data_IF_528772618913
#
_entry.id   IF_528772618913
#
_cell.length_a   1.000
_cell.length_b   1.000
_cell.length_c   1.000
_cell.angle_alpha   90.00
_cell.angle_beta   90.00
_cell.angle_gamma   90.00
#
_symmetry.space_group_name_H-M   'P 1'
#
loop_
_entity.id
_entity.type
_entity.pdbx_description
1 polymer ?
#
# COMPACT_ATOMS: atom_id res chain seq x y z
N UNK A 1 74.01 43.39 -35.67
CA UNK A 1 73.86 43.19 -33.84
C UNK A 1 72.29 42.43 -33.89
N UNK A 2 71.73 41.48 -34.09
CA UNK A 2 70.60 40.91 -33.87
C UNK A 2 70.51 40.41 -32.92
N UNK A 3 69.20 40.62 -31.91
CA UNK A 3 68.99 40.07 -30.62
C UNK A 3 67.69 39.45 -31.11
N UNK A 4 68.08 37.87 -30.64
CA UNK A 4 67.04 37.23 -30.89
C UNK A 4 65.78 37.17 -29.15
N UNK A 5 64.28 37.29 -29.77
CA UNK A 5 63.98 37.13 -28.03
C UNK A 5 63.19 35.71 -28.28
N UNK A 6 63.63 34.55 -27.20
CA UNK A 6 62.88 33.76 -26.85
C UNK A 6 61.23 33.75 -26.27
N UNK A 7 60.70 34.10 -27.37
CA UNK A 7 59.26 33.15 -26.61
C UNK A 7 59.01 32.20 -26.20
N UNK A 8 59.01 32.04 -24.85
CA UNK A 8 58.74 30.48 -23.99
C UNK A 8 56.83 30.80 -23.37
N UNK A 9 56.48 29.95 -24.28
CA UNK A 9 54.81 29.13 -24.32
C UNK A 9 54.60 28.69 -23.49
N UNK A 10 54.18 29.09 -22.07
CA UNK A 10 54.04 28.42 -20.52
C UNK A 10 52.05 27.75 -20.85
N UNK A 11 51.90 26.34 -21.24
CA UNK A 11 51.03 25.30 -21.70
C UNK A 11 50.34 25.41 -20.23
N UNK A 12 49.04 26.21 -20.59
CA UNK A 12 48.65 26.25 -18.94
C UNK A 12 47.63 24.88 -19.72
N UNK A 13 47.88 23.86 -18.40
CA UNK A 13 46.79 22.43 -18.79
C UNK A 13 45.40 22.61 -17.55
N UNK A 14 44.74 23.72 -18.28
CA UNK A 14 43.37 23.49 -17.10
C UNK A 14 42.89 22.05 -17.05
N UNK A 15 43.20 21.53 -16.07
CA UNK A 15 42.15 20.30 -15.23
C UNK A 15 40.66 20.75 -15.66
N UNK A 16 39.84 20.51 -16.56
CA UNK A 16 38.48 20.96 -15.87
C UNK A 16 38.09 19.52 -15.51
N UNK A 17 37.89 19.76 -13.96
CA UNK A 17 37.14 18.21 -13.68
C UNK A 17 36.11 18.27 -14.09
N UNK A 18 35.61 17.11 -14.51
CA UNK A 18 34.51 17.23 -14.53
C UNK A 18 33.63 16.43 -13.36
N UNK A 19 33.18 17.60 -12.63
CA UNK A 19 32.20 17.48 -12.08
C UNK A 19 30.87 16.65 -12.72
N UNK A 20 30.69 15.40 -12.68
CA UNK A 20 29.55 14.52 -12.93
C UNK A 20 28.50 15.27 -12.59
N UNK A 21 27.43 16.14 -12.49
CA UNK A 21 26.11 16.45 -11.93
C UNK A 21 25.41 15.10 -11.97
N UNK A 22 25.79 14.97 -10.53
CA UNK A 22 24.74 13.78 -10.36
C UNK A 22 23.42 14.33 -10.70
N UNK A 23 22.80 13.10 -11.78
CA UNK A 23 21.20 13.85 -11.96
C UNK A 23 20.33 13.04 -11.08
N UNK A 24 19.63 14.34 -10.93
CA UNK A 24 18.64 14.05 -9.52
C UNK A 24 17.29 12.90 -9.83
N UNK A 25 18.05 12.01 -9.45
CA UNK A 25 16.65 10.72 -9.68
C UNK A 25 15.38 11.31 -8.54
N UNK A 26 14.18 11.62 -9.91
CA UNK A 26 13.27 12.26 -9.24
C UNK A 26 12.25 10.34 -9.13
N UNK A 27 11.79 10.29 -7.73
CA UNK A 27 11.07 9.16 -7.34
C UNK A 27 9.49 8.85 -7.11
N UNK A 28 8.89 8.92 -8.28
CA UNK A 28 6.48 8.80 -7.01
C UNK A 28 6.95 7.93 -6.57
N UNK A 29 6.01 7.51 -5.29
CA UNK A 29 5.73 6.36 -4.41
C UNK A 29 4.05 6.85 -4.93
N UNK A 30 3.44 6.01 -5.40
CA UNK A 30 1.51 5.63 -5.49
C UNK A 30 1.79 5.32 -3.98
N UNK A 31 0.22 5.71 -3.64
CA UNK A 31 -0.35 5.60 -2.00
C UNK A 31 -1.51 5.44 -2.11
N UNK A 32 -2.16 6.22 -1.76
CA UNK A 32 -3.92 5.46 -1.23
C UNK A 32 -4.10 6.99 -1.17
N UNK A 33 -5.74 7.27 -0.48
CA UNK A 33 -6.46 8.17 -0.10
C UNK A 33 -5.60 8.58 1.41
N UNK A 34 -5.77 9.97 1.72
CA UNK A 34 -4.85 10.46 2.89
C UNK A 34 -5.61 10.07 4.69
N UNK A 35 -6.74 9.46 4.27
CA UNK A 35 -7.50 9.06 5.32
C UNK A 35 -6.75 7.37 5.90
N UNK A 36 -6.28 6.80 4.48
CA UNK A 36 -5.62 5.39 5.28
C UNK A 36 -4.35 5.64 5.20
N UNK A 37 -3.73 4.31 5.37
CA UNK A 37 -2.54 4.13 6.17
C UNK A 37 -0.98 4.08 5.22
N UNK A 38 -1.51 3.94 4.05
CA UNK A 38 -0.21 4.02 3.07
C UNK A 38 -0.13 5.51 2.53
N UNK A 39 -0.32 6.62 2.83
CA UNK A 39 -0.37 8.01 2.09
C UNK A 39 0.74 8.71 3.47
N UNK A 40 0.55 8.44 4.68
CA UNK A 40 1.46 8.74 6.08
C UNK A 40 2.70 8.10 5.75
N UNK A 41 2.71 6.54 5.84
CA UNK A 41 3.93 5.53 5.40
C UNK A 41 4.28 6.12 3.91
N UNK A 42 4.26 6.77 2.97
CA UNK A 42 4.69 6.78 1.82
C UNK A 42 5.50 8.29 2.04
N UNK A 43 4.65 8.95 2.19
CA UNK A 43 5.83 10.20 2.94
C UNK A 43 6.43 10.31 3.86
N UNK A 44 6.22 9.48 4.58
CA UNK A 44 7.68 9.26 5.57
C UNK A 44 8.84 8.69 4.43
N UNK A 45 8.15 7.23 4.30
CA UNK A 45 9.11 6.89 2.81
C UNK A 45 10.27 7.84 1.72
N UNK A 46 9.13 8.62 1.24
CA UNK A 46 9.51 10.14 1.04
C UNK A 46 10.65 10.54 1.08
N UNK A 47 10.56 11.38 2.32
CA UNK A 47 11.11 11.78 3.04
C UNK A 47 12.63 11.42 3.46
N UNK A 48 12.58 10.05 4.46
CA UNK A 48 13.52 9.16 4.54
C UNK A 48 14.27 8.74 3.49
N UNK A 49 13.91 8.91 1.95
CA UNK A 49 14.76 8.29 0.70
C UNK A 49 15.24 9.45 0.77
N UNK A 50 15.12 10.55 -0.01
CA UNK A 50 15.23 12.11 -0.19
C UNK A 50 16.31 12.38 0.96
N UNK A 51 16.20 12.08 2.21
CA UNK A 51 17.04 12.61 2.89
C UNK A 51 18.73 11.70 2.87
N UNK A 52 18.60 10.32 2.54
CA UNK A 52 19.00 9.90 2.99
C UNK A 52 20.11 9.02 1.98
N UNK A 53 19.19 9.35 0.20
CA UNK A 53 19.75 8.38 -0.79
C UNK A 53 20.48 9.49 -1.83
N UNK A 54 21.54 9.88 -1.50
CA UNK A 54 22.58 10.54 -2.73
C UNK A 54 21.73 10.44 -4.23
N UNK A 55 21.69 12.10 -4.28
CA UNK A 55 20.57 12.36 -5.56
C UNK A 55 19.38 12.11 -5.89
N UNK A 56 18.44 11.04 -4.86
CA UNK A 56 16.74 10.95 -4.82
C UNK A 56 15.97 11.54 -4.63
N UNK A 57 15.17 12.34 -5.50
CA UNK A 57 14.07 13.45 -5.15
C UNK A 57 13.38 12.32 -5.07
N UNK A 58 12.15 12.15 -3.60
CA UNK A 58 11.00 11.01 -3.50
C UNK A 58 9.84 11.94 -3.05
N UNK A 59 8.51 11.78 -3.98
CA UNK A 59 7.78 12.74 -3.66
C UNK A 59 6.21 11.12 -3.66
N UNK A 60 5.24 11.34 -2.14
CA UNK A 60 4.50 10.50 -2.09
C UNK A 60 3.09 11.10 -3.04
N UNK A 61 2.86 10.65 -3.60
CA UNK A 61 1.15 11.05 -4.57
C UNK A 61 -0.15 10.03 -3.93
N UNK A 62 -1.04 10.65 -3.87
CA UNK A 62 -2.65 10.33 -3.46
C UNK A 62 -3.46 9.58 -4.54
N UNK A 63 -3.60 8.75 -4.61
CA UNK A 63 -4.12 7.43 -6.02
C UNK A 63 -5.48 6.92 -5.19
N UNK A 64 -6.53 6.36 -6.20
CA UNK A 64 -7.57 5.35 -5.75
C UNK A 64 -6.82 4.02 -4.54
N UNK A 65 -5.67 3.88 -4.54
CA UNK A 65 -4.95 2.71 -4.14
C UNK A 65 -4.39 1.59 -5.01
N UNK A 66 -4.47 0.30 -4.80
CA UNK A 66 -3.37 -0.66 -4.95
C UNK A 66 -3.62 -1.06 -6.56
N UNK A 67 -4.77 -0.78 -7.01
CA UNK A 67 -5.08 -0.87 -8.24
C UNK A 67 -4.58 0.16 -9.54
N UNK A 68 -4.66 1.45 -8.88
CA UNK A 68 -4.14 2.66 -9.54
C UNK A 68 -2.56 2.54 -9.62
N UNK A 69 -1.93 2.38 -8.25
CA UNK A 69 -0.56 1.97 -7.67
C UNK A 69 0.16 0.75 -9.14
N UNK A 70 -0.48 -0.04 -9.27
CA UNK A 70 0.20 -1.10 -9.91
C UNK A 70 -0.25 -0.61 -11.87
N UNK A 71 -0.76 0.15 -12.30
CA UNK A 71 -0.79 0.80 -13.14
C UNK A 71 0.00 1.74 -13.61
N UNK A 72 0.45 2.49 -12.65
CA UNK A 72 1.46 3.66 -12.74
C UNK A 72 2.65 2.46 -12.48
N UNK A 73 3.00 1.82 -11.72
CA UNK A 73 4.02 1.16 -11.79
C UNK A 73 4.40 0.60 -13.01
N UNK A 74 3.36 -0.05 -13.81
CA UNK A 74 3.27 -0.62 -14.82
C UNK A 74 3.71 0.12 -15.86
N UNK A 75 3.52 1.11 -15.80
CA UNK A 75 3.64 2.45 -16.92
C UNK A 75 5.29 2.54 -17.35
N UNK A 76 6.30 2.08 -16.37
CA UNK A 76 7.22 1.94 -17.07
C UNK A 76 8.26 3.70 -16.17
N UNK A 77 7.50 4.33 -15.72
CA UNK A 77 8.05 5.46 -15.52
C UNK A 77 8.79 5.08 -13.86
N UNK A 78 9.32 6.12 -13.09
CA UNK A 78 9.84 5.44 -12.10
C UNK A 78 9.08 6.13 -10.97
N UNK A 79 8.51 5.04 -10.87
CA UNK A 79 7.22 4.96 -10.08
C UNK A 79 8.05 3.28 -9.05
N UNK A 80 7.29 3.42 -7.46
CA UNK A 80 7.39 2.74 -6.36
C UNK A 80 5.98 2.57 -6.32
N UNK A 81 5.19 1.66 -5.45
CA UNK A 81 3.96 1.32 -4.88
C UNK A 81 3.62 0.42 -4.00
N UNK A 82 2.15 1.24 -3.38
CA UNK A 82 1.90 0.10 -2.38
C UNK A 82 1.06 -0.66 -2.70
N UNK A 83 1.07 -1.61 -2.72
CA UNK A 83 -0.09 -2.63 -3.04
C UNK A 83 -0.37 -3.78 -2.13
N UNK A 84 -1.93 -4.54 -2.15
CA UNK A 84 -2.21 -5.54 -1.32
C UNK A 84 -1.66 -6.84 -2.13
N UNK A 85 -1.30 -7.73 -2.04
CA UNK A 85 -0.93 -9.43 -2.44
C UNK A 85 -1.99 -9.54 -3.30
N UNK A 86 -3.06 -9.54 -3.08
CA UNK A 86 -4.47 -9.94 -3.90
C UNK A 86 -4.37 -9.50 -5.10
N UNK A 87 -4.25 -7.97 -5.53
CA UNK A 87 -4.66 -7.23 -6.68
C UNK A 87 -2.69 -7.39 -7.20
N UNK A 88 -1.91 -7.14 -6.29
CA UNK A 88 -0.44 -7.71 -7.24
C UNK A 88 -0.61 -8.77 -8.03
N UNK A 89 -0.94 -10.02 -7.66
CA UNK A 89 -0.99 -11.26 -8.08
C UNK A 89 -1.95 -11.06 -9.26
N UNK A 90 -3.16 -10.49 -9.67
CA UNK A 90 -3.93 -10.71 -10.30
C UNK A 90 -3.45 -9.21 -11.88
N UNK A 91 -2.60 -8.56 -11.11
CA UNK A 91 -2.08 -7.40 -12.16
C UNK A 91 -0.46 -8.44 -12.84
N UNK A 92 0.04 -8.88 -11.83
CA UNK A 92 1.52 -10.23 -12.36
C UNK A 92 0.57 -10.98 -13.24
N UNK A 93 -0.53 -11.60 -12.93
CA UNK A 93 -1.00 -12.64 -14.12
C UNK A 93 -1.96 -12.03 -14.98
N UNK A 94 -2.27 -10.87 -14.73
CA UNK A 94 -2.97 -10.00 -16.20
C UNK A 94 -4.54 -10.35 -15.97
N UNK A 95 -4.77 -10.91 -14.52
CA UNK A 95 -6.40 -11.23 -14.46
C UNK A 95 -7.43 -10.21 -13.91
N UNK A 96 -8.70 -10.57 -13.68
CA UNK A 96 -9.97 -9.20 -13.35
C UNK A 96 -9.48 -7.89 -13.86
N UNK A 97 -8.87 -7.41 -13.29
CA UNK A 97 -9.07 -5.47 -13.16
C UNK A 97 -7.94 -5.17 -14.65
N UNK A 98 -6.97 -6.60 -14.65
CA UNK A 98 -5.88 -6.22 -15.22
C UNK A 98 -5.83 -7.06 -16.34
N UNK A 99 -7.17 -7.45 -17.13
CA UNK A 99 -7.15 -8.57 -17.88
C UNK A 99 -6.73 -8.27 -19.62
N UNK A 100 -6.40 -9.15 -19.78
CA UNK A 100 -4.82 -9.07 -20.78
C UNK A 100 -3.73 -8.17 -20.69
N UNK A 101 -3.51 -7.22 -19.63
CA UNK A 101 -2.48 -6.43 -19.36
C UNK A 101 -1.66 -6.94 -18.11
N UNK A 102 -1.04 -8.04 -18.17
CA UNK A 102 0.05 -8.41 -17.46
C UNK A 102 1.38 -7.07 -16.73
N UNK A 103 1.03 -7.16 -15.54
CA UNK A 103 1.87 -5.72 -15.48
C UNK A 103 3.49 -6.36 -15.10
N UNK A 104 4.41 -6.21 -15.70
CA UNK A 104 5.86 -6.71 -15.18
C UNK A 104 6.28 -6.39 -13.88
N UNK A 105 6.06 -6.91 -12.80
CA UNK A 105 6.21 -6.46 -11.13
C UNK A 105 7.23 -7.13 -10.53
N UNK A 106 7.89 -6.37 -9.67
CA UNK A 106 8.52 -7.22 -8.54
C UNK A 106 8.59 -6.62 -7.19
N UNK A 107 8.32 -7.36 -5.80
CA UNK A 107 8.84 -6.87 -4.97
C UNK A 107 9.84 -6.71 -4.56
N UNK A 108 9.82 -4.68 -3.89
CA UNK A 108 10.60 -4.54 -2.77
C UNK A 108 11.05 -5.20 -1.33
N UNK A 109 9.62 -5.09 -0.98
CA UNK A 109 9.35 -5.19 0.89
C UNK A 109 8.44 -5.72 0.61
N UNK A 110 8.30 -7.00 1.69
CA UNK A 110 6.51 -7.30 2.13
C UNK A 110 6.63 -6.32 3.70
N UNK A 111 5.61 -5.63 3.66
CA UNK A 111 5.27 -4.91 4.97
C UNK A 111 4.89 -4.71 6.03
N UNK A 112 3.33 -5.13 5.78
CA UNK A 112 2.36 -5.26 7.04
C UNK A 112 1.14 -6.00 6.52
N UNK A 113 0.35 -6.79 7.66
CA UNK A 113 -0.98 -7.52 7.28
C UNK A 113 -2.09 -5.82 7.58
N UNK A 114 -2.63 -6.25 5.94
CA UNK A 114 -4.08 -5.49 5.65
C UNK A 114 -4.83 -6.28 6.50
N UNK A 115 -6.08 -5.24 7.12
CA UNK A 115 -6.81 -6.16 7.57
C UNK A 115 -8.12 -5.29 7.09
N UNK A 116 -9.12 -6.57 7.10
CA UNK A 116 -9.98 -5.76 6.06
C UNK A 116 -11.41 -5.54 7.37
N UNK A 117 -11.63 -4.16 7.30
CA UNK A 117 -12.84 -3.94 8.05
C UNK A 117 -14.27 -3.26 7.42
N UNK A 118 -14.88 -4.17 7.84
CA UNK A 118 -16.65 -4.07 7.96
C UNK A 118 -17.06 -3.21 8.77
N UNK A 119 -17.45 -1.95 8.47
CA UNK A 119 -17.77 -1.13 9.96
C UNK A 119 -19.09 -0.73 9.25
N UNK A 120 -19.85 -0.67 10.29
CA UNK A 120 -20.99 0.27 10.41
C UNK A 120 -21.67 0.99 12.03
N UNK A 121 -22.48 0.77 12.24
CA UNK A 121 -23.02 1.88 13.32
C UNK A 121 -23.99 1.53 14.29
N UNK A 122 -24.02 1.72 15.59
CA UNK A 122 -24.86 1.29 16.05
C UNK A 122 -26.66 1.73 15.43
N UNK A 123 -27.47 0.85 15.69
CA UNK A 123 -28.63 1.51 15.38
C UNK A 123 -29.02 0.86 13.73
N UNK A 124 -28.08 0.61 12.90
CA UNK A 124 -28.25 0.38 11.45
C UNK A 124 -28.76 -1.34 10.96
N UNK A 125 -29.09 -2.06 12.00
CA UNK A 125 -29.31 -3.44 12.39
C UNK A 125 -28.68 -4.32 11.65
N UNK A 126 -26.84 -4.31 11.66
CA UNK A 126 -25.80 -4.94 10.78
C UNK A 126 -25.00 -5.56 12.24
N UNK A 127 -24.77 -6.94 12.32
CA UNK A 127 -24.19 -7.52 12.84
C UNK A 127 -23.72 -8.99 12.31
N UNK A 128 -23.60 -8.87 11.00
CA UNK A 128 -23.29 -9.98 10.18
C UNK A 128 -23.18 -9.39 8.68
N UNK A 129 -22.72 -10.16 7.66
CA UNK A 129 -22.65 -10.47 6.44
C UNK A 129 -23.75 -10.11 5.86
N UNK A 130 -24.95 -11.15 6.33
CA UNK A 130 -25.89 -11.21 5.67
C UNK A 130 -26.73 -10.05 5.58
N UNK A 131 -26.57 -9.15 7.02
CA UNK A 131 -27.62 -8.22 7.30
C UNK A 131 -27.17 -7.30 6.44
N UNK A 132 -25.94 -6.92 5.66
CA UNK A 132 -25.63 -5.81 4.62
C UNK A 132 -26.88 -6.28 3.61
N UNK A 133 -27.92 -7.22 3.36
CA UNK A 133 -28.84 -7.09 2.29
C UNK A 133 -29.90 -5.80 2.15
N UNK A 134 -30.52 -5.52 1.36
CA UNK A 134 -31.23 -3.79 1.07
C UNK A 134 -30.34 -2.67 1.63
N UNK A 135 -29.00 -2.38 2.42
CA UNK A 135 -28.46 -1.93 2.88
C UNK A 135 -27.55 -0.68 1.44
N UNK A 136 -27.09 0.55 2.24
CA UNK A 136 -26.27 1.28 1.53
C UNK A 136 -25.09 1.23 2.21
N UNK A 137 -23.76 0.30 0.92
CA UNK A 137 -22.70 -0.16 1.71
C UNK A 137 -21.32 0.49 0.65
N UNK A 138 -20.74 1.48 1.02
CA UNK A 138 -19.58 1.66 0.28
C UNK A 138 -18.50 0.59 0.29
N UNK A 139 -18.22 -0.15 -0.88
CA UNK A 139 -17.25 -1.38 -0.77
C UNK A 139 -16.11 -0.49 -0.93
N UNK A 140 -15.77 0.08 -1.34
CA UNK A 140 -14.28 0.98 -1.78
C UNK A 140 -13.53 2.19 -2.59
N UNK A 141 -13.04 2.52 -2.78
CA UNK A 141 -12.85 3.86 -3.71
C UNK A 141 -12.91 3.08 -5.36
N UNK A 142 -13.17 3.70 -5.94
CA UNK A 142 -12.11 3.12 -8.06
C UNK A 142 -11.34 3.19 -7.41
N UNK A 143 -10.55 2.13 -8.24
CA UNK A 143 -9.08 2.02 -8.24
C UNK A 143 -8.40 1.63 -7.12
N UNK A 144 -8.84 1.02 -6.04
CA UNK A 144 -9.06 0.59 -4.91
C UNK A 144 -8.21 -1.18 -4.77
N UNK A 145 -7.63 -1.52 -3.86
CA UNK A 145 -8.18 -3.54 -3.61
C UNK A 145 -8.51 -3.72 -2.76
N UNK A 146 -9.20 -2.33 -1.70
CA UNK A 146 -10.32 -2.49 -0.93
C UNK A 146 -11.56 -2.84 -1.37
N UNK A 147 -12.05 -2.52 -2.98
CA UNK A 147 -13.28 -2.87 -3.74
C UNK A 147 -12.76 -4.51 -4.31
N UNK A 148 -12.05 -4.72 -4.60
CA UNK A 148 -11.38 -6.12 -5.30
C UNK A 148 -11.59 -7.13 -3.92
N UNK A 149 -11.09 -6.75 -2.62
CA UNK A 149 -11.01 -7.28 -1.57
C UNK A 149 -12.65 -7.76 -1.19
N UNK A 150 -13.29 -6.41 -1.16
CA UNK A 150 -14.94 -6.29 -0.45
C UNK A 150 -15.29 -7.31 -1.37
N UNK A 151 -15.44 -7.30 -2.89
CA UNK A 151 -16.32 -8.32 -3.61
C UNK A 151 -15.99 -9.44 -3.56
N UNK A 152 -14.86 -10.00 -3.28
CA UNK A 152 -14.69 -11.41 -3.48
C UNK A 152 -15.24 -11.67 -1.70
N UNK A 153 -15.12 -10.95 -0.73
CA UNK A 153 -15.46 -10.93 1.19
C UNK A 153 -17.36 -11.46 0.43
N UNK A 154 -17.78 -10.91 -0.33
CA UNK A 154 -19.13 -10.46 -0.17
C UNK A 154 -19.74 -11.36 -1.16
N UNK A 155 -18.88 -12.00 -2.03
CA UNK A 155 -19.23 -13.65 -2.70
C UNK A 155 -19.18 -14.51 -1.89
N UNK A 156 -17.90 -14.38 -1.08
CA UNK A 156 -17.55 -15.71 -0.18
C UNK A 156 -18.88 -15.61 0.85
N UNK A 157 -19.43 -14.60 1.17
CA UNK A 157 -20.95 -14.76 2.37
C UNK A 157 -21.66 -14.74 1.36
N UNK A 158 -21.82 -15.26 0.15
CA UNK A 158 -23.18 -15.60 -0.99
C UNK A 158 -24.00 -14.24 -0.64
N UNK A 159 -23.33 -13.33 -1.28
CA UNK A 159 -24.01 -12.11 -1.31
C UNK A 159 -24.07 -11.70 -3.01
N UNK A 160 -24.86 -11.14 -3.74
CA UNK A 160 -24.38 -10.21 -4.76
C UNK A 160 -24.22 -8.47 -4.54
N UNK A 161 -23.02 -8.32 -4.81
CA UNK A 161 -22.32 -6.64 -4.70
C UNK A 161 -23.34 -6.07 -5.60
N UNK A 162 -24.03 -6.41 -6.23
CA UNK A 162 -24.91 -5.53 -7.59
C UNK A 162 -26.47 -5.32 -6.82
N UNK A 163 -27.01 -6.59 -6.67
CA UNK A 163 -28.51 -7.20 -6.28
C UNK A 163 -28.96 -6.91 -4.92
N UNK A 164 -27.56 -7.56 -4.33
CA UNK A 164 -28.26 -7.68 -2.58
C UNK A 164 -28.19 -6.24 -1.94
N UNK A 165 -27.15 -5.45 -2.40
CA UNK A 165 -26.67 -3.57 -2.19
C UNK A 165 -27.10 -2.86 -2.83
N UNK A 166 -27.15 -1.57 -2.25
CA UNK A 166 -27.24 -0.25 -2.97
C UNK A 166 -25.57 0.07 -2.09
N UNK A 167 -24.67 -0.01 -3.45
CA UNK A 167 -23.47 0.13 -3.15
C UNK A 167 -22.85 1.34 -4.08
N UNK A 168 -21.72 1.64 -3.05
CA UNK A 168 -21.25 3.12 -3.16
C UNK A 168 -19.98 2.87 -2.94
N UNK A 169 -19.24 4.17 -4.04
CA UNK A 169 -17.68 3.25 -4.15
C UNK A 169 -17.03 4.93 -3.76
N UNK A 170 -16.60 4.63 -2.58
CA UNK A 170 -16.24 5.68 -1.39
C UNK A 170 -14.76 5.27 -0.86
N UNK A 171 -13.47 6.28 -0.79
CA UNK A 171 -12.47 5.71 0.51
C UNK A 171 -12.95 6.19 1.43
N UNK A 172 -11.87 5.35 2.27
CA UNK A 172 -12.19 5.51 3.64
C UNK A 172 -12.90 6.76 4.54
N UNK A 173 -12.20 7.95 4.44
CA UNK A 173 -12.46 9.09 4.73
C UNK A 173 -13.78 9.73 4.07
N UNK A 174 -14.10 9.67 2.94
CA UNK A 174 -15.45 10.26 2.33
C UNK A 174 -16.43 8.83 3.06
N UNK A 175 -16.06 7.46 3.27
CA UNK A 175 -17.26 6.53 3.57
C UNK A 175 -17.65 6.60 5.79
N UNK A 176 -16.67 7.44 6.04
CA UNK A 176 -16.80 7.89 7.23
C UNK A 176 -17.64 8.92 7.22
N UNK A 177 -17.45 9.87 6.48
CA UNK A 177 -17.89 10.95 6.58
C UNK A 177 -19.53 10.86 5.87
N UNK A 178 -19.75 9.77 4.77
CA UNK A 178 -20.97 9.68 4.46
C UNK A 178 -22.23 8.91 5.28
N UNK A 179 -20.94 7.88 6.52
CA UNK A 179 -21.62 7.26 7.64
C UNK A 179 -22.41 8.50 8.65
N UNK A 180 -21.38 9.40 9.01
CA UNK A 180 -21.95 10.57 10.07
C UNK A 180 -23.04 11.31 9.34
N UNK A 181 -22.96 11.57 7.99
CA UNK A 181 -24.25 12.43 7.35
C UNK A 181 -25.46 11.14 7.18
N UNK A 182 -25.35 9.87 7.81
CA UNK A 182 -26.16 8.87 7.60
C UNK A 182 -26.89 8.74 5.95
N UNK A 183 -25.87 8.70 4.88
CA UNK A 183 -25.74 8.75 3.33
C UNK A 183 -25.92 6.94 3.71
N UNK A 184 -24.75 6.64 4.47
CA UNK A 184 -24.68 4.90 3.82
C UNK A 184 -24.93 4.40 5.04
N UNK A 185 -24.84 2.88 5.23
CA UNK A 185 -25.13 2.21 6.26
C UNK A 185 -24.04 1.53 7.29
N UNK A 186 -23.04 1.17 5.88
CA UNK A 186 -22.11 0.03 6.27
C UNK A 186 -20.67 0.56 5.41
N UNK A 187 -19.43 0.11 5.54
CA UNK A 187 -18.50 0.23 4.17
C UNK A 187 -17.07 -0.67 4.81
N UNK A 188 -16.96 -1.37 3.53
CA UNK A 188 -15.57 -2.19 3.87
C UNK A 188 -14.60 -1.20 3.22
N UNK A 189 -13.35 -1.39 4.05
CA UNK A 189 -11.71 -0.44 4.45
C UNK A 189 -10.69 -2.09 4.63
N UNK A 190 -9.73 -1.88 3.83
CA UNK A 190 -8.96 -2.91 3.96
C UNK A 190 -7.46 -2.04 4.20
N UNK A 191 -7.25 -1.80 6.05
CA UNK A 191 -5.78 -1.04 6.18
C UNK A 191 -5.21 -1.33 7.28
N UNK A 192 -3.91 -0.87 7.73
CA UNK A 192 -3.14 -1.41 8.77
C UNK A 192 -3.83 -0.72 10.14
N UNK A 193 -3.88 -1.46 11.42
CA UNK A 193 -4.35 -0.42 12.24
C UNK A 193 -3.30 0.43 13.24
N UNK A 194 -3.73 1.52 13.55
CA UNK A 194 -5.41 1.87 13.76
C UNK A 194 -5.41 2.76 11.73
N UNK A 195 -6.53 2.97 11.37
CA UNK A 195 -6.37 3.64 10.66
C UNK A 195 -7.27 4.89 11.15
N UNK A 196 -6.83 5.97 10.55
CA UNK A 196 -6.91 7.35 10.97
C UNK A 196 -8.71 7.49 10.26
N UNK A 197 -9.43 7.33 9.51
CA UNK A 197 -10.69 7.38 9.22
C UNK A 197 -11.42 6.56 9.89
N UNK A 198 -11.13 5.47 10.29
CA UNK A 198 -12.21 4.63 11.45
C UNK A 198 -12.08 5.63 12.75
N UNK A 199 -10.64 5.66 13.54
CA UNK A 199 -10.42 6.49 14.20
C UNK A 199 -10.97 7.65 14.44
N UNK A 200 -11.21 8.27 13.71
CA UNK A 200 -11.83 9.79 13.53
C UNK A 200 -13.58 9.05 13.67
N UNK A 201 -14.35 8.18 12.97
CA UNK A 201 -15.53 7.63 13.16
C UNK A 201 -15.69 7.03 14.78
N UNK A 202 -14.76 6.42 15.45
CA UNK A 202 -14.81 5.84 16.48
C UNK A 202 -14.61 7.00 17.91
N UNK A 203 -14.69 8.23 17.46
CA UNK A 203 -14.45 8.74 18.60
C UNK A 203 -15.38 10.33 17.97
N UNK A 204 -15.97 9.77 17.15
CA UNK A 204 -17.39 10.71 16.93
C UNK A 204 -18.09 10.73 17.51
N UNK A 205 -18.49 11.86 18.57
CA UNK A 205 -19.55 11.89 19.90
C UNK A 205 -21.08 11.26 19.12
N UNK A 206 -21.77 10.57 20.29
CA UNK A 206 -22.79 9.58 20.06
C UNK A 206 -23.21 8.56 19.09
N UNK A 207 -21.47 8.20 18.46
CA UNK A 207 -21.30 7.03 17.56
C UNK A 207 -20.44 5.88 18.07
N UNK A 208 -21.25 4.62 18.05
CA UNK A 208 -20.90 3.64 18.55
C UNK A 208 -20.30 2.26 17.39
N UNK A 209 -19.13 2.26 16.82
CA UNK A 209 -19.44 1.49 16.02
C UNK A 209 -19.34 0.07 15.99
N UNK A 210 -19.70 -0.73 15.22
CA UNK A 210 -20.10 -1.96 14.82
C UNK A 210 -18.84 -2.64 13.90
N UNK A 211 -18.25 -3.65 14.40
CA UNK A 211 -17.21 -4.45 13.05
C UNK A 211 -18.27 -5.76 13.01
N UNK A 212 -17.96 -6.36 11.44
CA UNK A 212 -18.90 -7.60 11.54
C UNK A 212 -17.70 -8.52 11.13
N UNK A 213 -17.92 -9.58 11.90
CA UNK A 213 -16.81 -10.78 12.15
C UNK A 213 -17.43 -10.97 10.58
N UNK A 214 -16.13 -11.88 10.03
CA UNK A 214 -15.93 -12.45 8.22
C UNK A 214 -15.53 -13.59 8.47
N UNK A 215 -13.97 -13.50 9.55
CA UNK A 215 -13.12 -14.93 9.14
C UNK A 215 -13.29 -16.11 8.55
N UNK A 216 -14.71 -16.47 8.55
CA UNK A 216 -15.13 -17.66 8.01
C UNK A 216 -15.11 -17.61 6.72
N UNK A 217 -15.46 -16.92 6.01
CA UNK A 217 -14.85 -16.29 4.43
C UNK A 217 -13.69 -16.90 3.57
N UNK A 218 -12.77 -16.73 4.51
CA UNK A 218 -11.93 -16.84 3.90
C UNK A 218 -11.42 -18.11 3.47
N UNK A 219 -11.89 -19.24 4.02
CA UNK A 219 -11.36 -20.49 3.21
C UNK A 219 -12.12 -20.47 1.53
N UNK A 220 -13.45 -19.70 1.73
CA UNK A 220 -14.12 -19.83 0.72
C UNK A 220 -13.30 -19.04 -0.59
N UNK A 221 -12.25 -17.46 0.10
CA UNK A 221 -11.88 -16.70 -1.04
C UNK A 221 -10.61 -17.09 -1.19
N UNK A 222 -9.95 -18.35 -0.40
CA UNK A 222 -8.50 -18.71 -1.35
C UNK A 222 -8.88 -20.02 -1.84
N UNK A 223 -9.81 -20.50 -1.62
CA UNK A 223 -9.95 -21.48 -3.05
C UNK A 223 -10.53 -21.38 -3.98
N UNK A 224 -11.10 -19.80 -4.33
CA UNK A 224 -11.14 -19.25 -5.72
C UNK A 224 -10.40 -18.37 -6.23
N UNK A 225 -9.42 -17.73 -5.55
CA UNK A 225 -8.50 -16.91 -5.54
C UNK A 225 -6.86 -16.82 -5.24
N UNK A 226 -7.23 -17.73 -5.07
CA UNK A 226 -5.37 -18.77 -3.97
C UNK A 226 -5.11 -18.51 -2.90
N UNK A 227 -4.08 -19.12 -1.70
CA UNK A 227 -3.91 -18.82 -0.96
C UNK A 227 -3.58 -17.36 -0.53
N UNK A 228 -4.20 -16.49 0.11
CA UNK A 228 -3.05 -14.96 -0.02
C UNK A 228 -3.98 -14.62 1.35
N UNK A 229 -5.17 -14.99 1.56
CA UNK A 229 -5.79 -14.83 2.66
C UNK A 229 -5.80 -15.78 3.95
N UNK A 230 -5.66 -14.71 4.95
CA UNK A 230 -5.42 -15.06 6.08
C UNK A 230 -6.62 -14.79 7.18
N UNK A 231 -6.78 -15.80 8.43
CA UNK A 231 -7.91 -15.15 9.66
C UNK A 231 -7.33 -14.65 10.17
N UNK A 232 -7.43 -13.08 10.96
CA UNK A 232 -7.03 -12.43 11.60
C UNK A 232 -7.44 -11.78 12.76
N UNK A 233 -7.14 -11.17 13.50
CA UNK A 233 -7.84 -10.62 14.60
C UNK A 233 -7.93 -9.39 14.75
N UNK A 234 -8.52 -8.05 14.67
CA UNK A 234 -8.92 -6.86 14.97
C UNK A 234 -9.06 -6.21 16.63
N UNK A 235 -8.47 -6.42 17.54
CA UNK A 235 -8.30 -6.45 18.70
C UNK A 235 -9.46 -4.80 18.94
N UNK A 236 -10.60 -5.36 20.19
CA UNK A 236 -11.26 -4.15 20.50
C UNK A 236 -10.38 -3.16 21.16
N UNK A 237 -9.34 -2.90 21.49
CA UNK A 237 -8.84 -2.04 22.13
C UNK A 237 -8.47 -1.01 20.72
N UNK A 238 -8.24 -1.39 19.68
CA UNK A 238 -7.55 -0.39 18.64
C UNK A 238 -8.89 1.02 18.42
N UNK A 239 -9.80 0.32 18.49
CA UNK A 239 -10.62 1.74 18.08
C UNK A 239 -11.71 1.74 19.45
N UNK A 240 -12.21 2.99 19.37
CA UNK A 240 -12.95 3.17 20.77
C UNK A 240 -14.28 2.48 20.68
N UNK A 241 -15.11 2.18 21.54
CA UNK A 241 -16.55 1.06 21.08
C UNK A 241 -16.47 0.23 20.67
N UNK A 242 -15.75 -0.82 20.20
CA UNK A 242 -15.87 -2.02 19.82
C UNK A 242 -15.95 -2.49 21.39
N UNK A 243 -16.31 -3.51 21.25
CA UNK A 243 -17.34 -4.40 22.34
C UNK A 243 -16.56 -5.40 22.58
N UNK A 244 -16.22 -6.18 21.07
CA UNK A 244 -15.16 -7.37 21.28
C UNK A 244 -14.32 -7.22 20.70
N UNK A 245 -13.29 -8.74 20.05
CA UNK A 245 -12.41 -8.56 19.49
C UNK A 245 -13.29 -8.74 18.06
N UNK A 246 -12.53 -8.24 16.83
CA UNK A 246 -13.53 -8.20 15.40
C UNK A 246 -12.36 -9.70 14.67
N UNK A 247 -13.24 -10.99 14.00
CA UNK A 247 -12.49 -11.86 13.29
C UNK A 247 -12.64 -11.62 11.97
N UNK A 248 -11.82 -11.49 11.55
CA UNK A 248 -11.54 -11.02 10.19
C UNK A 248 -10.75 -11.69 8.81
N UNK A 249 -11.00 -11.41 7.59
CA UNK A 249 -9.89 -11.71 6.65
C UNK A 249 -8.47 -10.85 6.39
N UNK A 250 -7.35 -10.55 6.40
CA UNK A 250 -6.60 -10.01 6.40
C UNK A 250 -5.63 -10.57 4.85
N UNK A 251 -4.87 -9.76 4.85
CA UNK A 251 -4.11 -10.22 3.21
C UNK A 251 -2.64 -9.13 3.28
N UNK A 252 -1.49 -9.65 3.19
CA UNK A 252 -0.34 -8.88 3.27
C UNK A 252 0.04 -7.80 2.28
N UNK A 253 0.48 -6.49 2.67
CA UNK A 253 0.73 -5.62 1.56
C UNK A 253 2.32 -5.88 1.33
N UNK A 254 2.65 -5.39 -0.11
CA UNK A 254 4.01 -5.23 -0.18
C UNK A 254 4.27 -3.96 -1.14
N UNK A 255 5.44 -3.32 -1.19
CA UNK A 255 6.00 -2.42 -1.90
C UNK A 255 6.43 -3.03 -3.03
N UNK A 256 6.10 -2.09 -4.21
CA UNK A 256 6.51 -3.09 -5.59
C UNK A 256 7.00 -2.15 -6.80
N UNK A 257 7.92 -2.38 -7.38
CA UNK A 257 8.14 -1.41 -8.39
C UNK A 257 8.15 -2.50 -9.71
N UNK A 258 8.61 -1.81 -11.13
CA UNK A 258 8.75 -2.00 -12.38
C UNK A 258 10.14 -3.05 -12.60
N UNK A 259 9.78 -4.28 -13.22
CA UNK A 259 10.99 -5.05 -13.17
C UNK A 259 12.14 -4.91 -13.85
N UNK A 260 11.81 -3.71 -14.85
CA UNK A 260 13.11 -3.08 -15.20
C UNK A 260 13.84 -1.72 -14.64
N UNK A 261 12.90 -1.35 -13.24
CA UNK A 261 13.92 -0.56 -11.61
C UNK A 261 15.80 -1.11 -11.80
N UNK A 262 16.67 -0.01 -11.87
CA UNK A 262 17.91 -0.72 -11.32
C UNK A 262 18.41 -1.12 -10.34
N UNK A 263 19.18 -2.14 -10.41
CA UNK A 263 19.07 -2.86 -9.08
C UNK A 263 19.99 -1.97 -7.97
N UNK A 264 21.03 -1.01 -8.20
CA UNK A 264 21.28 -0.10 -6.93
C UNK A 264 20.21 0.29 -6.31
N UNK A 265 19.00 1.02 -7.84
CA UNK A 265 18.10 1.34 -6.76
C UNK A 265 17.22 0.96 -6.18
N UNK A 266 16.99 -0.28 -6.65
CA UNK A 266 15.74 -1.33 -5.70
C UNK A 266 16.19 -1.60 -4.25
N UNK A 267 18.41 -1.39 -4.17
CA UNK A 267 18.59 -1.67 -3.26
C UNK A 267 19.25 -0.98 -2.36
N UNK A 268 19.15 0.58 -2.67
CA UNK A 268 19.31 1.55 -2.00
C UNK A 268 17.60 2.01 -1.48
N UNK A 269 17.10 2.24 -1.55
CA UNK A 269 15.34 1.91 -1.77
C UNK A 269 15.19 0.95 0.17
N UNK A 270 15.17 -0.40 -0.43
CA UNK A 270 14.94 -1.15 0.60
C UNK A 270 16.07 -1.28 1.76
N UNK A 271 17.69 -0.91 1.88
CA UNK A 271 18.12 -0.38 2.41
C UNK A 271 18.46 0.26 3.58
N UNK A 272 17.82 1.84 2.65
CA UNK A 272 17.52 3.06 3.80
C UNK A 272 15.91 2.56 4.33
N UNK A 273 15.29 2.49 3.50
CA UNK A 273 13.90 1.88 4.44
C UNK A 273 13.92 0.88 5.47
N UNK A 274 15.44 -0.21 6.01
CA UNK A 274 14.95 -0.64 6.92
C UNK A 274 16.41 0.18 7.64
N UNK A 275 17.24 0.41 7.45
CA UNK A 275 18.31 1.40 8.11
C UNK A 275 17.50 2.52 9.31
N UNK A 276 16.40 3.25 8.33
CA UNK A 276 15.60 4.39 8.61
C UNK A 276 14.31 3.92 9.25
N UNK A 277 13.83 2.26 9.98
CA UNK A 277 12.61 1.61 10.27
C UNK A 277 12.00 2.86 11.12
N UNK A 278 12.88 3.68 12.24
CA UNK A 278 12.35 4.06 13.80
C UNK A 278 11.96 5.69 12.75
N UNK A 279 12.53 6.35 11.82
CA UNK A 279 11.59 7.48 11.00
C UNK A 279 10.40 6.73 10.55
N UNK A 280 10.30 5.79 9.73
CA UNK A 280 9.24 5.13 9.59
C UNK A 280 8.14 4.98 9.95
N UNK A 281 8.31 4.50 11.61
CA UNK A 281 7.43 4.10 12.61
C UNK A 281 7.36 5.63 13.53
N UNK A 282 7.71 6.59 13.21
CA UNK A 282 7.56 8.26 13.54
C UNK A 282 6.01 7.83 12.71
N UNK A 283 6.08 7.32 11.29
CA UNK A 283 4.93 7.87 10.63
C UNK A 283 4.00 7.19 10.66
N UNK A 284 3.88 6.27 10.90
CA UNK A 284 3.14 4.90 11.40
C UNK A 284 3.57 3.71 11.93
N UNK A 285 2.86 3.69 13.39
CA UNK A 285 3.23 2.60 14.04
C UNK A 285 3.00 1.01 13.22
N UNK A 286 2.50 0.62 12.43
CA UNK A 286 2.23 -0.59 11.21
C UNK A 286 4.03 -0.52 10.39
N UNK A 287 4.77 0.12 10.60
CA UNK A 287 6.29 0.25 10.28
C UNK A 287 7.21 -0.73 11.00
N UNK A 288 6.44 -0.79 12.17
CA UNK A 288 7.10 -1.83 13.51
C UNK A 288 7.30 -3.52 12.70
N UNK A 289 6.51 -3.89 11.70
CA UNK A 289 6.06 -4.59 10.76
C UNK A 289 7.25 -4.66 9.81
N UNK A 290 7.99 -3.56 9.46
CA UNK A 290 8.81 -4.21 8.07
C UNK A 290 9.99 -4.40 9.21
N UNK A 291 9.96 -5.92 9.05
CA UNK A 291 11.09 -6.82 9.64
C UNK A 291 11.85 -8.02 8.82
N UNK A 292 13.57 -7.81 8.73
CA UNK A 292 14.01 -8.74 7.62
C UNK A 292 13.70 -10.35 7.51
N UNK A 293 13.07 -10.71 8.94
CA UNK A 293 12.51 -12.74 8.88
C UNK A 293 10.96 -11.99 7.90
N UNK A 294 10.85 -11.12 7.46
CA UNK A 294 9.17 -11.32 7.36
C UNK A 294 9.21 -11.40 5.24
N UNK A 295 10.91 -11.16 5.03
CA UNK A 295 11.23 -11.04 3.80
C UNK A 295 11.07 -12.39 3.43
N UNK A 296 10.43 -13.24 3.27
CA UNK A 296 10.36 -14.56 2.23
C UNK A 296 9.51 -14.19 1.04
N UNK A 297 10.00 -15.34 -0.16
CA UNK A 297 8.98 -15.51 -1.06
C UNK A 297 7.57 -15.98 -0.83
N UNK A 298 7.65 -16.92 -0.11
CA UNK A 298 6.33 -17.45 0.86
C UNK A 298 5.53 -16.44 0.94
N UNK A 299 5.73 -14.96 0.96
CA UNK A 299 4.77 -13.83 1.78
C UNK A 299 4.68 -13.36 0.43
N UNK A 300 4.72 -13.31 -0.35
CA UNK A 300 4.28 -12.58 -1.59
C UNK A 300 4.55 -13.38 -2.72
N UNK A 301 2.97 -13.34 -3.80
CA UNK A 301 3.25 -14.13 -4.91
C UNK A 301 4.28 -13.35 -5.72
N UNK A 302 4.78 -12.38 -5.79
CA UNK A 302 5.21 -11.50 -6.76
C UNK A 302 7.14 -11.72 -6.57
N UNK A 303 7.65 -11.95 -7.83
CA UNK A 303 8.91 -12.40 -7.51
C UNK A 303 9.87 -11.24 -6.77
N UNK A 304 10.92 -11.46 -6.16
CA UNK A 304 11.57 -10.37 -5.28
C UNK A 304 12.51 -9.56 -6.68
N UNK A 305 12.90 -8.69 -6.64
CA UNK A 305 13.62 -7.40 -7.14
C UNK A 305 15.33 -8.24 -7.31
N UNK A 306 15.70 -8.48 -8.64
CA UNK A 306 17.05 -8.78 -8.48
C UNK A 306 18.27 -8.18 -7.43
N UNK A 307 18.19 -7.20 -7.50
CA UNK A 307 19.18 -5.79 -6.59
C UNK A 307 18.78 -6.07 -5.10
N UNK A 308 17.84 -7.05 -4.48
CA UNK A 308 17.23 -7.12 -3.08
C UNK A 308 18.38 -8.97 -2.90
N UNK A 309 18.63 -9.73 -3.99
CA UNK A 309 19.11 -11.53 -3.35
C UNK A 309 20.23 -11.59 -3.12
N UNK A 310 21.29 -10.62 -2.48
CA UNK A 310 22.47 -10.83 -1.98
C UNK A 310 23.12 -10.62 -1.01
N UNK A 311 22.62 -9.59 -0.53
CA UNK A 311 23.20 -8.82 0.77
C UNK A 311 22.14 -8.71 1.63
N UNK A 312 20.70 -7.87 1.65
CA UNK A 312 19.85 -8.51 2.98
C UNK A 312 19.28 -9.42 3.27
N UNK A 313 19.19 -10.45 2.35
CA UNK A 313 18.45 -11.37 2.91
C UNK A 313 19.46 -12.60 3.05
N UNK A 314 20.71 -12.10 3.23
CA UNK A 314 22.28 -12.97 4.00
C UNK A 314 22.55 -12.35 5.56
N UNK A 315 22.04 -11.97 6.08
CA UNK A 315 21.99 -11.40 7.04
C UNK A 315 21.15 -11.73 7.78
N UNK A 316 20.16 -11.89 7.63
CA UNK A 316 18.42 -12.58 8.39
C UNK A 316 18.77 -14.14 8.59
#
# INVERSE_FOLDING_TARGET
>A
MRAWHRCGLALVLSLSGLWGAAQAQNLSIATGGTGGVYYPMGGGLAAVLSKNVPGMQATAEVTGGSVDNLKLVGSGKPYIGFTMTDAAQDAYQGVEKFKGNKVPLRTLMVLYPNRMHVVSVEGKGISRMADLKGKRVSTGSPGSATEVMAFRLIEAAGLDKDKDMKRERLGAAESVNAIKDGKIDAFFWVGGLPTAAVTDLANTPGTKIKMVDHAEAVAAMNKKYGNLYVEDVIPKSVYKGMDTDNHQATVMNILVAHESMDENTAYNIVKTAFERRDDLIASHKEATNFKLENQKQSATPIPYHPGLHVSLLKKA
#
